data_IF_658158909537
#
_entry.id   IF_658158909537
#
_cell.length_a   1.000
_cell.length_b   1.000
_cell.length_c   1.000
_cell.angle_alpha   90.00
_cell.angle_beta   90.00
_cell.angle_gamma   90.00
#
_symmetry.space_group_name_H-M   'P 1'
#
loop_
_entity.id
_entity.type
_entity.pdbx_description
1 polymer ?
#
# COMPACT_ATOMS: atom_id res chain seq x y z
N UNK A 1 13.36 8.35 2.72
CA UNK A 1 14.19 8.19 3.81
C UNK A 1 13.85 7.00 3.93
N UNK A 2 12.91 5.59 4.14
CA UNK A 2 13.13 4.36 4.34
C UNK A 2 14.07 3.56 3.82
N UNK A 3 13.91 3.92 2.04
CA UNK A 3 14.68 2.97 1.24
C UNK A 3 16.53 3.27 1.87
N UNK A 4 16.65 4.60 2.22
CA UNK A 4 18.12 4.94 1.99
C UNK A 4 19.08 4.34 3.81
N UNK A 5 17.65 4.07 4.57
CA UNK A 5 18.17 4.22 5.71
C UNK A 5 18.73 2.70 5.71
N UNK A 6 17.57 1.77 5.05
CA UNK A 6 18.05 0.54 5.05
C UNK A 6 19.65 0.11 4.04
N UNK A 7 19.88 1.17 3.24
CA UNK A 7 21.04 0.81 2.99
C UNK A 7 22.25 1.51 3.37
N UNK A 8 22.49 2.14 4.09
CA UNK A 8 23.25 2.47 4.93
C UNK A 8 23.51 1.92 6.46
N UNK A 9 22.45 0.80 6.46
CA UNK A 9 22.57 -0.28 7.86
C UNK A 9 23.00 -1.42 6.94
N UNK A 10 23.31 -1.73 5.81
CA UNK A 10 23.63 -3.28 5.03
C UNK A 10 22.79 -3.96 4.59
N UNK A 11 21.49 -3.45 5.15
CA UNK A 11 19.87 -4.49 4.73
C UNK A 11 19.91 -3.91 3.14
N UNK A 12 20.07 -4.14 2.79
CA UNK A 12 20.41 -4.10 1.13
C UNK A 12 19.35 -4.23 0.64
N UNK A 13 18.77 -5.90 0.73
CA UNK A 13 17.53 -6.08 0.38
C UNK A 13 16.28 -6.02 0.55
N UNK A 14 16.15 -4.90 1.70
CA UNK A 14 15.10 -4.46 2.23
C UNK A 14 14.66 -3.46 1.67
N UNK A 15 14.19 -3.53 0.18
CA UNK A 15 13.73 -2.86 -0.95
C UNK A 15 12.07 -2.44 -0.77
N UNK A 16 11.46 -3.32 -0.40
CA UNK A 16 9.99 -3.44 -0.94
C UNK A 16 9.03 -2.44 -0.22
N UNK A 17 7.89 -1.83 -0.34
CA UNK A 17 7.18 -1.17 0.55
C UNK A 17 5.63 -1.68 0.19
N UNK A 18 5.16 -1.66 1.30
CA UNK A 18 3.22 -2.01 1.74
C UNK A 18 2.86 -0.65 1.61
N UNK A 19 1.58 -0.93 1.20
CA UNK A 19 0.58 0.10 1.29
C UNK A 19 -0.73 0.07 1.06
N UNK A 20 -1.65 0.82 1.44
CA UNK A 20 -3.56 0.17 1.39
C UNK A 20 -3.99 0.95 0.01
N UNK A 21 -4.57 -0.24 -0.54
CA UNK A 21 -5.60 0.06 -1.64
C UNK A 21 -6.43 1.55 -1.40
N UNK A 22 -6.30 2.53 -2.15
CA UNK A 22 -7.12 3.69 -2.12
C UNK A 22 -6.70 4.57 -1.63
N UNK A 23 -5.59 4.16 -0.97
CA UNK A 23 -5.12 5.60 -0.11
C UNK A 23 -3.90 6.04 -1.16
N UNK A 24 -4.02 7.73 -1.20
CA UNK A 24 -3.45 8.51 -1.55
C UNK A 24 -2.00 9.56 -0.61
N UNK A 25 -0.67 9.16 -1.62
CA UNK A 25 0.23 9.54 -1.01
C UNK A 25 0.68 10.30 -1.67
N UNK A 26 0.59 11.03 -2.66
CA UNK A 26 0.62 12.49 -3.86
C UNK A 26 1.36 11.66 -5.27
N UNK A 27 1.35 12.71 -6.05
CA UNK A 27 1.58 12.89 -8.00
C UNK A 27 2.69 12.56 -8.04
N UNK A 28 4.09 11.91 -7.10
CA UNK A 28 4.94 11.77 -8.09
C UNK A 28 5.10 10.21 -8.33
N UNK A 29 6.17 10.02 -9.13
CA UNK A 29 6.19 8.64 -9.53
C UNK A 29 6.07 7.35 -8.41
N UNK A 30 7.24 7.81 -7.36
CA UNK A 30 7.54 7.07 -6.13
C UNK A 30 6.34 6.91 -5.27
N UNK A 31 5.35 8.19 -5.18
CA UNK A 31 4.10 8.20 -4.58
C UNK A 31 2.84 7.33 -5.23
N UNK A 32 2.57 7.42 -6.50
CA UNK A 32 1.74 7.08 -7.05
C UNK A 32 2.05 5.49 -7.00
N UNK A 33 3.28 4.71 -7.33
CA UNK A 33 3.74 3.43 -7.05
C UNK A 33 2.70 3.10 -5.70
N UNK A 34 3.17 3.53 -4.62
CA UNK A 34 2.27 3.07 -3.47
C UNK A 34 0.75 3.69 -3.14
N UNK A 35 0.09 4.51 -4.27
CA UNK A 35 -0.83 5.00 -3.99
C UNK A 35 -2.39 3.93 -4.55
N UNK A 36 -3.31 4.05 -4.56
CA UNK A 36 -4.45 3.27 -4.77
C UNK A 36 -5.79 4.10 -5.60
N UNK A 37 -5.12 5.31 -6.45
CA UNK A 37 -6.41 6.19 -7.04
C UNK A 37 -6.32 5.72 -8.96
N UNK A 38 -6.60 4.32 -9.23
CA UNK A 38 -6.34 4.30 -10.57
C UNK A 38 -6.39 4.83 -11.22
N UNK A 39 -7.89 6.24 -10.98
CA UNK A 39 -8.83 6.82 -12.27
C UNK A 39 -7.73 8.00 -12.39
N UNK A 40 -6.80 8.46 -11.72
CA UNK A 40 -5.53 9.55 -11.68
C UNK A 40 -4.08 9.02 -12.57
N UNK A 41 -3.89 7.72 -12.23
CA UNK A 41 -2.49 7.15 -11.99
C UNK A 41 -2.42 5.98 -13.20
N UNK A 42 -3.21 5.55 -14.06
CA UNK A 42 -3.12 4.66 -14.38
C UNK A 42 -2.14 4.68 -15.88
N UNK A 43 -2.43 5.69 -16.58
CA UNK A 43 -1.51 6.08 -17.48
C UNK A 43 -0.03 5.53 -17.25
N UNK A 44 0.00 5.94 -16.18
CA UNK A 44 2.26 6.04 -15.54
C UNK A 44 2.58 4.39 -14.72
N UNK A 45 1.53 3.86 -14.54
CA UNK A 45 1.40 2.09 -14.07
C UNK A 45 2.41 1.46 -15.02
N UNK A 46 2.90 1.72 -16.45
CA UNK A 46 4.51 1.05 -16.32
C UNK A 46 5.64 1.23 -15.86
N UNK A 47 5.86 2.18 -15.37
CA UNK A 47 6.79 2.86 -14.79
C UNK A 47 6.54 2.82 -13.29
N UNK A 48 5.72 2.15 -12.36
CA UNK A 48 5.78 2.02 -10.76
C UNK A 48 6.91 0.98 -10.61
N UNK A 49 7.43 1.19 -9.33
CA UNK A 49 8.10 0.69 -8.23
C UNK A 49 6.94 -0.42 -7.97
N UNK A 50 7.69 -1.62 -7.79
CA UNK A 50 7.08 -3.06 -7.20
C UNK A 50 6.46 -2.20 -5.74
N UNK A 51 4.89 -2.51 -5.49
CA UNK A 51 4.48 -2.34 -4.08
C UNK A 51 3.84 -3.40 -3.75
N UNK A 52 3.48 -3.98 -2.48
CA UNK A 52 2.29 -4.43 -1.57
C UNK A 52 1.28 -3.96 -1.46
N UNK A 53 0.04 -4.35 -2.01
CA UNK A 53 -1.15 -3.15 -1.71
C UNK A 53 -1.95 -4.04 -1.51
N UNK A 54 -2.44 -4.04 0.47
CA UNK A 54 -3.39 -4.70 0.90
C UNK A 54 -5.10 -3.51 1.31
N UNK A 55 -5.94 -4.56 1.66
CA UNK A 55 -7.20 -3.68 1.61
C UNK A 55 -6.55 -2.73 2.45
N UNK A 56 -7.37 -1.47 2.30
CA UNK A 56 -7.73 -0.60 3.43
C UNK A 56 -8.93 -1.41 4.38
N UNK A 57 -8.88 -0.41 5.58
CA UNK A 57 -9.76 -0.89 6.82
C UNK A 57 -10.66 -0.13 6.42
N UNK A 58 -11.68 0.07 5.53
CA UNK A 58 -12.91 0.56 5.63
C UNK A 58 -14.21 -0.61 5.56
N UNK A 59 -14.82 -0.44 7.18
CA UNK A 59 -15.90 -0.87 8.08
C UNK A 59 -17.07 -0.28 6.96
N UNK A 60 -17.45 0.75 6.50
CA UNK A 60 -18.45 0.52 6.01
C UNK A 60 -18.40 -0.15 4.62
N UNK A 61 -17.67 -0.05 4.22
CA UNK A 61 -17.41 -0.95 2.81
C UNK A 61 -16.44 -2.19 3.14
N UNK A 62 -16.84 -3.09 4.25
CA UNK A 62 -15.61 -3.97 4.67
C UNK A 62 -15.26 -5.09 3.46
N UNK A 63 -13.75 -4.96 2.99
CA UNK A 63 -13.31 -5.95 2.09
C UNK A 63 -14.22 -7.68 2.79
N UNK A 64 -13.94 -7.40 3.89
CA UNK A 64 -14.07 -8.81 4.39
C UNK A 64 -15.43 -9.57 4.66
N UNK A 65 -16.57 -8.23 4.45
CA UNK A 65 -17.82 -8.45 4.77
C UNK A 65 -18.32 -8.71 6.23
N UNK A 66 -17.40 -8.35 7.14
CA UNK A 66 -17.85 -7.85 8.65
C UNK A 66 -18.50 -6.49 8.75
N UNK A 67 -19.34 -6.69 10.47
CA UNK A 67 -19.45 -5.25 10.70
C UNK A 67 -18.44 -5.18 11.54
N UNK A 68 -17.86 -3.57 11.81
CA UNK A 68 -17.46 -3.29 12.87
C UNK A 68 -17.16 -3.74 14.25
N UNK A 69 -18.16 -3.95 14.78
CA UNK A 69 -18.38 -4.71 15.79
C UNK A 69 -17.29 -6.26 15.87
N UNK A 70 -17.55 -6.66 15.04
CA UNK A 70 -17.16 -7.79 15.31
C UNK A 70 -15.97 -8.10 13.96
N UNK A 71 -15.10 -7.29 13.91
CA UNK A 71 -14.22 -7.62 13.21
C UNK A 71 -12.46 -7.12 13.87
N UNK A 72 -12.17 -7.89 13.44
CA UNK A 72 -10.49 -7.98 14.13
C UNK A 72 -9.41 -7.14 13.28
N UNK A 73 -9.71 -6.38 12.83
CA UNK A 73 -9.30 -5.53 11.60
C UNK A 73 -8.85 -6.74 10.19
N UNK A 74 -9.42 -8.04 10.12
CA UNK A 74 -9.15 -9.27 9.19
C UNK A 74 -8.50 -8.59 8.02
N UNK A 75 -9.26 -7.87 7.56
CA UNK A 75 -8.52 -7.33 6.15
C UNK A 75 -7.12 -7.13 5.77
N UNK A 76 -6.12 -6.73 7.36
CA UNK A 76 -4.60 -6.58 7.21
C UNK A 76 -4.35 -8.14 7.21
N UNK A 77 -4.37 -9.21 7.30
CA UNK A 77 -4.27 -11.01 7.39
C UNK A 77 -3.12 -11.13 6.11
N UNK A 78 -3.68 -10.31 5.07
CA UNK A 78 -2.82 -10.30 3.58
C UNK A 78 -1.21 -10.01 4.10
N UNK A 79 -1.18 -9.35 5.21
CA UNK A 79 0.64 -8.85 5.54
C UNK A 79 1.20 -9.79 6.22
N UNK A 80 0.31 -11.02 7.23
CA UNK A 80 1.45 -11.89 7.96
C UNK A 80 1.83 -13.08 7.03
#
# INVERSE_FOLDING_TARGET
MSFQYWQNIGKKNKTKFVSLDKAYHGDTLGAMSVGGVEEFNKLFSPLFLPSFKVPSPYCYRCPMGKEKDHCDIDCIGPLE
#
